data_IF_747456026482
#
_entry.id   IF_747456026482
#
_cell.length_a   1.000
_cell.length_b   1.000
_cell.length_c   1.000
_cell.angle_alpha   90.00
_cell.angle_beta   90.00
_cell.angle_gamma   90.00
#
_symmetry.space_group_name_H-M   'P 1'
#
loop_
_entity.id
_entity.type
_entity.pdbx_description
1 polymer ?
#
# COMPACT_ATOMS: atom_id res chain seq x y z
N UNK A 1 -4.13 -11.73 -3.17
CA UNK A 1 -2.97 -11.95 -3.32
C UNK A 1 -2.11 -11.27 -2.36
N UNK A 2 -0.55 -12.13 -2.94
CA UNK A 2 0.75 -11.49 -2.43
C UNK A 2 1.62 -10.91 -3.41
N UNK A 3 2.21 -10.39 -3.52
CA UNK A 3 3.31 -9.60 -4.17
C UNK A 3 4.48 -10.16 -3.52
N UNK A 4 5.76 -10.40 -4.17
CA UNK A 4 7.49 -10.26 -3.72
C UNK A 4 7.61 -8.93 -4.74
N UNK A 5 8.30 -7.32 -3.92
CA UNK A 5 8.99 -6.34 -4.02
C UNK A 5 10.48 -6.73 -4.11
N UNK A 6 11.14 -6.79 -5.14
CA UNK A 6 12.39 -6.37 -4.46
C UNK A 6 13.16 -4.94 -4.57
N UNK A 7 13.46 -4.42 -3.76
CA UNK A 7 14.14 -3.05 -2.88
C UNK A 7 15.79 -3.56 -3.32
N UNK A 8 16.47 -2.98 -4.29
CA UNK A 8 17.77 -3.38 -4.12
C UNK A 8 18.40 -4.61 -3.93
N UNK A 9 19.04 -5.15 -2.46
CA UNK A 9 19.21 -6.74 -2.63
C UNK A 9 18.15 -7.12 -1.29
N UNK A 10 16.86 -6.42 -1.01
CA UNK A 10 15.86 -6.45 -0.18
C UNK A 10 14.88 -7.30 -0.98
N UNK A 11 14.60 -8.39 -0.53
CA UNK A 11 13.02 -8.72 -1.10
C UNK A 11 12.21 -8.66 -0.07
N UNK A 12 10.98 -8.11 -0.50
CA UNK A 12 9.70 -7.30 0.28
C UNK A 12 8.64 -8.35 -0.07
N UNK A 13 7.69 -8.98 1.16
CA UNK A 13 6.57 -9.96 0.55
C UNK A 13 5.34 -8.95 1.22
N UNK A 14 4.39 -8.35 0.45
CA UNK A 14 3.31 -7.38 0.30
C UNK A 14 2.24 -8.23 0.01
N UNK A 15 1.12 -7.55 0.79
CA UNK A 15 -0.65 -7.95 -0.04
C UNK A 15 -1.12 -6.58 -0.24
N UNK A 16 -1.93 -6.71 -0.87
CA UNK A 16 -3.65 -6.21 -1.05
C UNK A 16 -3.85 -6.16 0.48
N UNK A 17 -4.65 -4.69 0.69
CA UNK A 17 -5.33 -4.23 1.62
C UNK A 17 -7.07 -5.26 2.02
N UNK A 18 -7.36 -5.67 2.48
CA UNK A 18 -8.71 -6.61 3.20
C UNK A 18 -9.61 -5.30 3.05
N UNK A 19 -10.78 -5.63 2.77
CA UNK A 19 -12.03 -4.84 2.99
C UNK A 19 -12.09 -4.18 4.26
N UNK A 20 -11.88 -4.99 5.00
CA UNK A 20 -12.09 -3.99 6.73
C UNK A 20 -10.88 -3.11 7.23
N UNK A 21 -9.61 -3.51 6.56
CA UNK A 21 -8.63 -2.40 6.12
C UNK A 21 -8.51 -1.16 5.57
N UNK A 22 -9.43 -1.20 4.43
CA UNK A 22 -9.70 0.18 3.84
C UNK A 22 -10.96 0.67 4.71
N UNK A 23 -11.80 0.29 5.04
CA UNK A 23 -13.24 0.42 5.68
C UNK A 23 -12.41 1.34 6.61
N UNK A 24 -11.84 1.54 7.68
CA UNK A 24 -11.05 1.43 8.62
C UNK A 24 -10.31 3.38 8.38
N UNK A 25 -9.26 2.96 6.95
CA UNK A 25 -9.08 4.05 6.52
C UNK A 25 -9.42 4.95 5.62
N UNK A 26 -10.82 4.75 5.23
CA UNK A 26 -11.65 5.22 4.65
C UNK A 26 -12.11 6.25 6.32
N UNK A 27 -12.72 5.40 6.89
CA UNK A 27 -13.10 6.43 8.12
C UNK A 27 -11.87 7.27 8.65
N UNK A 28 -10.66 7.06 8.61
CA UNK A 28 -10.13 7.89 9.40
C UNK A 28 -9.71 8.99 8.03
N UNK A 29 -10.67 9.43 7.10
CA UNK A 29 -10.67 9.83 6.08
C UNK A 29 -10.05 10.03 4.78
N UNK A 30 -9.01 8.95 5.19
CA UNK A 30 -8.59 8.15 3.93
C UNK A 30 -8.97 7.60 2.58
N UNK A 31 -9.50 8.24 1.53
CA UNK A 31 -10.18 7.62 0.77
C UNK A 31 -8.93 6.23 -0.42
N UNK A 32 -9.03 5.73 -0.59
CA UNK A 32 -7.95 4.76 -1.08
C UNK A 32 -8.14 5.09 -2.92
N UNK A 33 -9.67 4.55 -3.08
CA UNK A 33 -9.67 4.67 -4.47
C UNK A 33 -9.66 5.89 -4.84
N UNK A 34 -10.40 7.45 -4.39
CA UNK A 34 -9.81 8.35 -4.75
C UNK A 34 -8.63 8.24 -4.81
N UNK A 35 -7.72 8.23 -4.17
CA UNK A 35 -6.03 8.23 -4.17
C UNK A 35 -5.87 7.35 -5.28
N UNK A 36 -6.27 5.98 -5.71
CA UNK A 36 -5.77 5.40 -6.98
C UNK A 36 -6.38 6.09 -8.42
N UNK A 37 -7.39 6.51 -8.19
CA UNK A 37 -7.83 7.24 -9.27
C UNK A 37 -7.37 8.98 -9.65
N UNK A 38 -6.70 9.17 -8.49
CA UNK A 38 -5.84 10.66 -8.59
C UNK A 38 -4.78 10.13 -9.04
N UNK A 39 -4.30 10.62 -10.44
CA UNK A 39 -2.80 10.09 -11.06
C UNK A 39 -1.74 10.96 -9.88
N UNK A 40 -1.32 9.86 -8.78
CA UNK A 40 0.27 9.68 -8.17
C UNK A 40 0.66 11.48 -7.79
N UNK A 41 0.03 12.48 -8.10
CA UNK A 41 0.73 13.43 -7.71
C UNK A 41 0.43 14.46 -6.52
N UNK A 42 -0.47 14.03 -5.75
CA UNK A 42 -0.67 14.45 -4.30
C UNK A 42 -0.44 13.34 -3.40
N UNK A 43 0.43 12.49 -3.49
CA UNK A 43 0.86 11.51 -2.47
C UNK A 43 1.73 12.32 -1.41
N UNK A 44 2.45 12.97 -1.95
CA UNK A 44 3.45 13.43 -1.13
C UNK A 44 3.10 14.66 -0.24
N UNK A 45 1.39 14.62 -0.10
CA UNK A 45 1.11 15.20 1.38
C UNK A 45 0.11 14.42 1.96
N UNK A 46 0.68 13.15 2.18
CA UNK A 46 0.06 11.40 2.48
C UNK A 46 0.88 10.71 3.11
N UNK A 47 2.18 11.36 3.54
CA UNK A 47 2.95 10.57 4.21
C UNK A 47 2.54 9.44 5.55
N UNK A 48 1.62 10.18 6.28
CA UNK A 48 0.93 9.27 7.21
C UNK A 48 0.51 8.19 6.86
N UNK A 49 -0.16 8.31 5.54
CA UNK A 49 -1.47 7.40 4.89
C UNK A 49 -0.68 6.07 4.66
N UNK A 50 0.77 6.61 3.55
CA UNK A 50 1.79 5.77 3.28
C UNK A 50 2.22 4.80 4.30
N UNK A 51 2.51 5.46 5.33
CA UNK A 51 3.03 4.81 6.62
C UNK A 51 1.98 3.66 7.54
N UNK A 52 0.87 4.21 7.87
CA UNK A 52 -0.25 3.60 8.28
C UNK A 52 -0.50 2.07 6.66
N UNK A 53 -0.51 2.27 6.05
CA UNK A 53 -0.35 1.13 4.90
C UNK A 53 0.59 0.24 5.13
N UNK A 54 1.38 0.63 4.69
CA UNK A 54 2.75 0.01 4.80
C UNK A 54 3.03 -0.79 6.12
N UNK A 55 2.77 -0.27 7.21
CA UNK A 55 2.57 -0.80 8.63
C UNK A 55 1.39 -2.43 8.43
N UNK A 56 0.44 -1.59 8.17
CA UNK A 56 -0.91 -2.95 7.81
C UNK A 56 -0.13 -3.94 7.00
N UNK A 57 0.53 -3.63 6.08
CA UNK A 57 0.42 -4.85 5.16
C UNK A 57 1.98 -5.32 4.55
N UNK A 58 2.80 -4.54 5.70
CA UNK A 58 4.18 -5.43 6.12
C UNK A 58 4.29 -6.22 7.40
N UNK A 59 4.64 -7.41 7.37
CA UNK A 59 4.69 -8.13 8.38
C UNK A 59 5.93 -8.14 9.10
N UNK A 60 6.88 -7.54 8.97
CA UNK A 60 8.23 -6.88 9.40
C UNK A 60 8.81 -5.35 9.37
N UNK A 61 8.34 -4.31 10.57
CA UNK A 61 8.32 -3.21 10.67
C UNK A 61 10.25 -2.85 10.24
N UNK A 62 11.13 -3.93 10.95
CA UNK A 62 12.80 -3.67 10.83
C UNK A 62 12.89 -3.07 9.52
N UNK A 63 12.60 -3.91 8.41
CA UNK A 63 12.79 -3.52 7.02
C UNK A 63 12.38 -2.47 6.75
N UNK A 64 11.32 -1.52 6.65
CA UNK A 64 11.05 -0.26 6.61
C UNK A 64 11.83 0.59 6.97
N UNK A 65 12.39 0.55 8.36
CA UNK A 65 13.17 1.92 8.77
C UNK A 65 14.42 1.78 8.03
N UNK A 66 14.49 0.57 7.11
CA UNK A 66 15.65 0.58 6.59
C UNK A 66 15.48 0.51 4.83
N UNK A 67 14.32 1.86 4.27
CA UNK A 67 14.43 1.92 3.22
C UNK A 67 14.02 3.51 2.99
N UNK A 68 14.44 3.57 1.89
CA UNK A 68 14.07 4.85 1.59
C UNK A 68 12.39 5.54 1.39
N UNK A 69 12.04 6.85 1.43
CA UNK A 69 10.95 7.21 1.24
C UNK A 69 10.06 6.60 -0.26
N UNK A 70 10.83 7.17 -1.46
CA UNK A 70 10.79 6.42 -2.62
C UNK A 70 10.27 5.25 -2.87
N UNK A 71 11.27 4.27 -1.92
CA UNK A 71 11.13 2.67 -1.97
C UNK A 71 9.59 2.40 -1.32
N UNK A 72 9.47 2.71 0.28
CA UNK A 72 8.27 3.13 0.92
C UNK A 72 7.18 3.41 -0.27
N UNK A 73 6.86 4.29 -0.86
CA UNK A 73 6.13 4.91 -1.96
C UNK A 73 5.91 3.95 -2.70
N UNK A 74 6.84 3.18 -3.50
CA UNK A 74 6.85 1.77 -4.50
C UNK A 74 6.21 0.61 -3.77
N UNK A 75 6.22 0.54 -2.73
CA UNK A 75 5.64 -0.59 -2.15
C UNK A 75 4.14 0.24 -1.59
N UNK A 76 4.06 1.27 -1.04
CA UNK A 76 2.21 0.83 -1.20
C UNK A 76 1.55 1.59 -2.59
N UNK A 77 2.35 1.57 -3.83
CA UNK A 77 1.67 1.83 -4.76
C UNK A 77 1.18 0.48 -5.26
N UNK A 78 1.72 -0.45 -5.00
CA UNK A 78 1.78 -2.04 -5.30
C UNK A 78 0.83 -2.70 -4.51
N UNK A 79 0.57 -1.93 -2.92
CA UNK A 79 -0.25 -2.64 -2.20
C UNK A 79 -1.41 -2.17 -2.83
N UNK A 80 -1.54 -0.62 -3.18
CA UNK A 80 -3.04 -0.23 -3.59
C UNK A 80 -3.20 -1.18 -4.64
N UNK A 81 -2.48 -1.31 -6.11
CA UNK A 81 -2.73 -2.14 -7.04
C UNK A 81 -3.55 -3.68 -6.86
N UNK A 82 -2.32 -4.23 -5.74
CA UNK A 82 -2.97 -5.60 -5.39
C UNK A 82 -4.53 -5.54 -4.88
N UNK A 83 -4.94 -4.39 -4.20
CA UNK A 83 -6.11 -4.47 -2.95
C UNK A 83 -7.37 -4.14 -4.14
N UNK A 84 -6.75 -3.72 -5.83
CA UNK A 84 -7.77 -3.59 -6.50
C UNK A 84 -8.24 -4.82 -7.86
N UNK A 85 -7.08 -5.38 -8.05
CA UNK A 85 -6.59 -6.37 -9.09
C UNK A 85 -7.67 -7.57 -8.07
N UNK A 86 -7.27 -7.66 -6.50
CA UNK A 86 -8.31 -8.76 -6.02
C UNK A 86 -9.25 -8.72 -5.73
N UNK A 87 -9.96 -7.42 -6.15
CA UNK A 87 -11.39 -6.85 -6.41
C UNK A 87 -12.44 -6.97 -7.35
N UNK A 88 -11.09 -6.84 -8.85
CA UNK A 88 -11.92 -7.08 -10.16
C UNK A 88 -12.02 -8.91 -10.32
N UNK A 89 -10.82 -9.42 -9.91
CA UNK A 89 -10.77 -11.00 -10.06
C UNK A 89 -11.99 -11.13 -9.15
N UNK A 90 -12.33 -10.93 -7.77
CA UNK A 90 -13.50 -11.25 -6.95
C UNK A 90 -15.31 -11.36 -7.94
N UNK A 91 -15.27 -10.44 -8.73
CA UNK A 91 -16.15 -10.45 -9.56
C UNK A 91 -16.95 -10.96 -10.52
N UNK A 92 -15.71 -11.86 -11.00
CA UNK A 92 -15.65 -13.32 -12.42
C UNK A 92 -16.23 -14.62 -11.38
#
# INVERSE_FOLDING_TARGET
MKATIKIGEKSIKVRGLKWKERRELKADGYDIIKIFMSKKNDLQMMDDLVDRVVNIVFEDPSIIDDLEMSDVYQVFLKVIELSFVSEAEKKR
#
